data_IF_429369236868
#
_entry.id   IF_429369236868
#
_cell.length_a   1.000
_cell.length_b   1.000
_cell.length_c   1.000
_cell.angle_alpha   90.00
_cell.angle_beta   90.00
_cell.angle_gamma   90.00
#
_symmetry.space_group_name_H-M   'P 1'
#
loop_
_entity.id
_entity.type
_entity.pdbx_description
1 polymer ?
#
# COMPACT_ATOMS: atom_id res chain seq x y z
N UNK A 1 -25.72 -12.67 -16.72
CA UNK A 1 -24.34 -12.57 -17.18
C UNK A 1 -23.96 -11.36 -16.25
N UNK A 2 -22.40 -11.11 -15.76
CA UNK A 2 -21.71 -9.81 -15.45
C UNK A 2 -22.27 -8.66 -15.92
N UNK A 3 -22.25 -8.22 -17.54
CA UNK A 3 -22.73 -7.67 -18.23
C UNK A 3 -23.74 -6.66 -18.31
N UNK A 4 -25.22 -7.14 -16.88
CA UNK A 4 -26.12 -6.87 -16.58
C UNK A 4 -25.89 -5.87 -15.92
N UNK A 5 -25.20 -6.53 -14.83
CA UNK A 5 -24.70 -5.28 -13.39
C UNK A 5 -24.10 -4.10 -13.71
N UNK A 6 -24.41 -3.12 -13.11
CA UNK A 6 -23.91 -1.88 -13.23
C UNK A 6 -22.55 -1.83 -12.54
N UNK A 7 -21.37 -1.13 -13.53
CA UNK A 7 -19.88 -1.53 -13.50
C UNK A 7 -19.72 -1.04 -11.79
N UNK A 8 -20.36 0.16 -10.88
CA UNK A 8 -20.37 0.82 -10.02
C UNK A 8 -21.04 -0.27 -8.90
N UNK A 9 -21.65 -1.38 -8.80
CA UNK A 9 -21.73 -2.30 -8.22
C UNK A 9 -20.14 -3.30 -8.11
N UNK A 10 -19.73 -3.34 -9.15
CA UNK A 10 -18.82 -4.62 -8.95
C UNK A 10 -17.39 -3.64 -8.23
N UNK A 11 -17.45 -2.43 -8.35
CA UNK A 11 -16.03 -2.00 -7.49
C UNK A 11 -15.93 -3.02 -6.55
N UNK A 12 -14.59 -2.70 -5.89
CA UNK A 12 -14.37 -3.63 -4.89
C UNK A 12 -14.35 -2.42 -3.96
N UNK A 13 -15.25 -2.83 -3.03
CA UNK A 13 -15.03 -1.61 -1.44
C UNK A 13 -14.09 -1.78 -0.93
N UNK A 14 -13.54 -2.82 -1.23
CA UNK A 14 -12.01 -2.99 -0.39
C UNK A 14 -10.62 -2.19 -0.95
N UNK A 15 -10.64 -1.53 -2.03
CA UNK A 15 -9.61 -1.18 -2.85
C UNK A 15 -8.82 -0.17 -2.15
N UNK A 16 -9.12 0.24 -0.94
CA UNK A 16 -8.24 1.59 -0.16
C UNK A 16 -8.42 1.56 1.12
N UNK A 17 -7.43 0.62 1.67
CA UNK A 17 -7.50 1.21 2.79
C UNK A 17 -6.42 1.58 3.74
N UNK A 18 -6.31 2.69 4.72
CA UNK A 18 -5.73 3.80 5.39
C UNK A 18 -5.29 3.20 7.14
N UNK A 19 -4.43 2.86 7.18
CA UNK A 19 -3.31 2.21 8.42
C UNK A 19 -3.24 3.76 9.13
N UNK A 20 -3.86 4.51 9.70
CA UNK A 20 -3.45 5.97 10.08
C UNK A 20 -2.46 5.45 11.56
N UNK A 21 -2.08 4.76 12.11
CA UNK A 21 -1.11 4.53 13.34
C UNK A 21 0.17 3.85 12.80
N UNK A 22 0.75 3.99 11.19
CA UNK A 22 1.82 2.91 11.11
C UNK A 22 2.90 3.45 11.62
N UNK A 23 3.46 2.69 12.16
CA UNK A 23 5.31 3.07 12.77
C UNK A 23 6.36 2.98 11.73
N UNK A 24 7.00 3.65 11.45
CA UNK A 24 8.55 3.24 10.11
C UNK A 24 9.74 3.72 11.28
N UNK A 25 10.19 2.83 10.85
CA UNK A 25 11.87 3.35 11.40
C UNK A 25 12.14 5.27 11.05
N UNK A 26 12.70 5.68 11.78
CA UNK A 26 13.18 7.12 11.60
C UNK A 26 14.15 7.57 10.12
N UNK A 27 14.89 6.48 10.15
CA UNK A 27 15.88 6.97 9.20
C UNK A 27 14.77 6.66 7.20
N UNK A 28 13.49 6.42 7.39
CA UNK A 28 13.21 7.09 6.48
C UNK A 28 12.43 8.25 5.88
N UNK A 29 12.44 8.95 6.94
CA UNK A 29 12.22 9.94 6.93
C UNK A 29 13.12 10.98 6.11
N UNK A 30 14.01 10.30 6.38
CA UNK A 30 15.44 11.11 6.13
C UNK A 30 16.44 10.51 4.84
N UNK A 31 16.33 9.76 4.29
CA UNK A 31 16.16 8.59 2.86
C UNK A 31 15.03 8.97 1.94
N UNK A 32 15.33 9.80 0.93
CA UNK A 32 14.10 9.98 -0.40
C UNK A 32 14.61 8.47 -1.34
N UNK A 33 13.97 7.62 -1.57
CA UNK A 33 14.28 6.39 -2.65
C UNK A 33 13.82 6.79 -3.67
N UNK A 34 14.25 7.37 -5.06
CA UNK A 34 13.38 7.30 -6.27
C UNK A 34 12.74 6.08 -6.81
N UNK A 35 12.93 5.04 -6.22
CA UNK A 35 12.65 3.69 -6.65
C UNK A 35 11.66 3.02 -5.36
N UNK A 36 11.15 3.77 -4.16
CA UNK A 36 10.46 3.31 -3.06
C UNK A 36 10.98 2.11 -1.93
N UNK A 37 10.50 1.44 -1.69
CA UNK A 37 11.21 0.88 -0.14
C UNK A 37 10.44 -0.62 -0.09
N UNK A 38 11.12 -1.37 0.06
CA UNK A 38 10.33 -2.87 0.90
C UNK A 38 10.47 -2.91 2.15
N UNK A 39 8.82 -2.95 2.94
CA UNK A 39 8.57 -2.27 4.29
C UNK A 39 8.73 -4.49 3.96
N UNK A 40 9.32 -4.84 5.54
CA UNK A 40 9.71 -6.11 5.51
C UNK A 40 8.58 -6.89 5.92
N UNK A 41 8.51 -7.98 5.39
CA UNK A 41 7.39 -8.93 5.70
C UNK A 41 5.76 -8.31 5.30
N UNK A 42 5.62 -6.81 4.29
CA UNK A 42 4.74 -6.14 3.93
C UNK A 42 4.55 -6.01 3.01
N UNK A 43 5.09 -5.62 1.76
CA UNK A 43 5.26 -5.14 0.40
C UNK A 43 5.84 -4.01 -0.16
N UNK A 44 5.96 -3.83 -1.17
CA UNK A 44 6.80 -2.52 -1.49
C UNK A 44 6.14 -1.27 -1.47
N UNK A 45 6.90 0.07 -1.34
CA UNK A 45 6.21 1.18 -0.90
C UNK A 45 6.54 2.30 -1.31
N UNK A 46 5.64 3.18 -1.82
CA UNK A 46 6.49 4.57 -2.28
C UNK A 46 5.95 5.61 -1.80
N UNK A 47 6.57 6.88 -1.72
CA UNK A 47 5.88 7.92 -0.92
C UNK A 47 5.33 8.79 -1.80
N UNK A 48 3.50 8.85 -1.19
CA UNK A 48 3.02 9.78 -2.00
C UNK A 48 3.59 10.63 -2.82
N UNK A 49 3.28 10.92 -4.21
CA UNK A 49 4.16 11.82 -4.89
C UNK A 49 3.20 13.71 -4.51
N UNK A 50 1.57 13.22 -4.08
CA UNK A 50 0.68 14.41 -4.38
C UNK A 50 1.27 15.13 -2.66
N UNK A 51 1.23 14.18 -1.58
CA UNK A 51 1.60 14.45 -0.51
C UNK A 51 3.03 14.90 -0.03
N UNK A 52 2.83 16.17 0.15
CA UNK A 52 4.41 16.76 -0.01
C UNK A 52 4.67 16.96 1.82
N UNK A 53 3.92 16.65 2.82
CA UNK A 53 3.97 16.90 4.31
C UNK A 53 5.49 15.89 4.66
N UNK A 54 5.87 16.60 5.24
CA UNK A 54 7.14 16.61 6.03
C UNK A 54 6.89 15.55 7.13
N UNK A 55 5.55 16.67 8.04
CA UNK A 55 5.47 16.41 9.30
C UNK A 55 4.64 14.68 9.33
N UNK A 56 3.93 14.66 8.33
CA UNK A 56 2.58 12.97 8.21
C UNK A 56 3.57 12.44 6.55
N UNK A 57 4.75 11.83 6.30
CA UNK A 57 4.40 11.11 5.39
C UNK A 57 3.59 10.06 5.33
N UNK A 58 3.22 10.08 3.76
CA UNK A 58 2.50 8.97 3.56
C UNK A 58 2.93 8.01 2.72
N UNK A 59 2.21 6.65 2.68
CA UNK A 59 3.47 5.77 1.46
C UNK A 59 2.01 4.87 1.36
N UNK A 60 1.95 4.83 -0.15
CA UNK A 60 1.03 3.91 -0.84
C UNK A 60 1.95 2.65 -1.30
N UNK A 61 1.13 1.49 -1.23
CA UNK A 61 1.59 0.19 -1.17
C UNK A 61 1.62 0.16 -2.72
N UNK A 62 2.42 -0.45 -3.50
CA UNK A 62 2.64 -0.55 -4.82
C UNK A 62 2.24 -1.98 -5.09
N UNK A 63 3.28 -3.13 -4.17
CA UNK A 63 2.24 -4.52 -4.08
C UNK A 63 2.79 -5.59 -2.96
N UNK A 64 1.89 -6.24 -2.79
CA UNK A 64 2.34 -6.85 -1.62
C UNK A 64 3.49 -8.12 -2.17
N UNK A 65 3.90 -8.37 -1.31
CA UNK A 65 4.79 -9.80 -1.08
C UNK A 65 4.24 -10.95 -1.47
N UNK A 66 4.80 -12.01 -2.07
CA UNK A 66 4.40 -13.18 -2.61
C UNK A 66 4.23 -14.20 -1.20
N UNK A 67 2.93 -14.21 -0.85
CA UNK A 67 3.10 -15.26 0.12
C UNK A 67 2.71 -16.26 -0.67
N UNK A 68 3.21 -17.43 -0.19
CA UNK A 68 3.01 -18.60 -0.70
C UNK A 68 2.57 -20.24 0.96
N UNK A 69 2.19 -19.40 1.84
CA UNK A 69 1.62 -19.97 2.96
C UNK A 69 0.34 -20.73 2.69
N UNK A 70 0.37 -21.71 2.62
CA UNK A 70 -0.75 -23.17 2.58
C UNK A 70 -0.30 -23.28 3.93
N UNK A 71 -1.71 -23.28 5.10
CA UNK A 71 -1.68 -24.16 6.23
C UNK A 71 -2.43 -25.57 5.87
N UNK A 72 -3.26 -25.44 5.04
CA UNK A 72 -4.01 -26.65 4.16
C UNK A 72 -3.89 -27.46 3.35
N UNK A 73 -2.74 -27.75 2.77
CA UNK A 73 -2.24 -27.79 1.92
C UNK A 73 -0.84 -29.21 2.03
#
# INVERSE_FOLDING_TARGET
>A
DADEVPYDELLNPASMTIAGCAKLEPWIIKTDSPVGFQFVRSGYFVRDNKDLSRAKPRFNRSVVLKDSYRPDA
#
